data_IF_423220148526
#
_entry.id   IF_423220148526
#
_cell.length_a   1.000
_cell.length_b   1.000
_cell.length_c   1.000
_cell.angle_alpha   90.00
_cell.angle_beta   90.00
_cell.angle_gamma   90.00
#
_symmetry.space_group_name_H-M   'P 1'
#
loop_
_entity.id
_entity.type
_entity.pdbx_description
1 polymer ?
#
# COMPACT_ATOMS: atom_id res chain seq x y z
N UNK A 1 27.11 -44.14 -19.67
CA UNK A 1 27.51 -44.73 -18.78
C UNK A 1 27.18 -45.05 -17.06
N UNK A 2 27.28 -45.72 -16.33
CA UNK A 2 26.68 -45.79 -15.42
C UNK A 2 27.13 -45.16 -14.52
N UNK A 3 26.37 -44.26 -13.94
CA UNK A 3 26.79 -43.19 -12.73
C UNK A 3 26.73 -43.91 -11.25
N UNK A 4 27.87 -43.90 -10.43
CA UNK A 4 28.25 -44.70 -9.11
C UNK A 4 27.58 -44.47 -8.35
N UNK A 5 27.13 -45.69 -7.25
CA UNK A 5 25.68 -45.16 -6.39
C UNK A 5 26.38 -43.90 -5.49
N UNK A 6 27.42 -43.41 -4.87
CA UNK A 6 28.21 -42.43 -4.61
C UNK A 6 27.79 -41.51 -5.37
N UNK A 7 27.52 -40.99 -6.23
CA UNK A 7 27.72 -39.33 -7.08
C UNK A 7 25.89 -39.78 -7.28
N UNK A 8 24.73 -40.76 -7.56
CA UNK A 8 23.32 -40.59 -7.14
C UNK A 8 23.53 -40.03 -5.65
N UNK A 9 24.09 -40.47 -4.53
CA UNK A 9 23.77 -40.21 -3.58
C UNK A 9 24.33 -38.64 -3.08
N UNK A 10 25.65 -38.15 -4.20
CA UNK A 10 25.58 -36.25 -3.67
C UNK A 10 24.28 -36.06 -4.85
N UNK A 11 24.23 -36.27 -5.90
CA UNK A 11 22.67 -35.70 -6.81
C UNK A 11 21.42 -35.40 -5.73
N UNK A 12 21.22 -36.36 -4.99
CA UNK A 12 20.30 -36.50 -4.08
C UNK A 12 20.61 -35.47 -2.80
N UNK A 13 21.10 -35.73 -2.08
CA UNK A 13 21.30 -34.53 -1.37
C UNK A 13 21.18 -33.44 -1.85
N UNK A 14 22.30 -32.74 -3.06
CA UNK A 14 22.30 -31.65 -3.77
C UNK A 14 20.87 -30.91 -4.04
N UNK A 15 20.16 -32.27 -4.40
CA UNK A 15 18.75 -32.00 -4.80
C UNK A 15 17.75 -31.62 -3.46
N UNK A 16 17.66 -31.89 -2.19
CA UNK A 16 16.80 -32.14 -1.06
C UNK A 16 17.58 -30.69 -0.93
N UNK A 17 19.19 -30.12 -0.59
CA UNK A 17 19.00 -28.79 -0.18
C UNK A 17 18.78 -27.70 -1.06
N UNK A 18 18.77 -27.67 -2.12
CA UNK A 18 18.03 -26.74 -3.15
C UNK A 18 16.38 -26.85 -3.16
N UNK A 19 15.49 -27.72 -2.84
CA UNK A 19 14.36 -27.94 -2.83
C UNK A 19 14.16 -26.84 -1.25
N UNK A 20 14.94 -27.30 -0.31
CA UNK A 20 14.91 -26.81 1.21
C UNK A 20 14.97 -25.41 1.39
N UNK A 21 16.29 -24.50 0.41
CA UNK A 21 16.54 -23.69 0.00
C UNK A 21 15.27 -22.93 -0.23
N UNK A 22 14.76 -22.95 -1.79
CA UNK A 22 13.62 -22.58 -2.24
C UNK A 22 12.10 -22.80 -1.38
N UNK A 23 12.01 -23.52 -0.59
CA UNK A 23 10.95 -23.59 0.24
C UNK A 23 11.08 -22.66 1.52
N UNK A 24 12.30 -21.89 2.25
CA UNK A 24 12.43 -21.16 3.48
C UNK A 24 12.45 -20.67 2.66
N UNK A 25 12.80 -19.74 1.67
CA UNK A 25 12.91 -18.58 0.99
C UNK A 25 11.37 -17.93 0.69
N UNK A 26 10.69 -19.19 0.23
CA UNK A 26 9.48 -18.97 -0.92
C UNK A 26 8.71 -18.46 0.82
N UNK A 27 9.09 -19.26 2.20
CA UNK A 27 8.32 -19.65 3.35
C UNK A 27 7.91 -17.64 4.24
N UNK A 28 9.86 -17.33 4.05
CA UNK A 28 10.07 -16.04 4.06
C UNK A 28 9.18 -15.17 3.31
N UNK A 29 9.49 -15.34 2.27
CA UNK A 29 9.15 -14.24 1.48
C UNK A 29 7.67 -13.75 1.36
N UNK A 30 6.42 -15.21 1.66
CA UNK A 30 5.07 -14.74 2.08
C UNK A 30 4.70 -13.97 3.49
N UNK A 31 6.17 -14.25 3.90
CA UNK A 31 5.78 -13.43 5.67
C UNK A 31 6.02 -12.33 5.67
N UNK A 32 6.90 -11.73 4.45
CA UNK A 32 7.92 -10.35 4.34
C UNK A 32 6.45 -9.81 3.66
N UNK A 33 5.91 -10.22 2.41
CA UNK A 33 4.49 -10.16 1.49
C UNK A 33 3.44 -9.89 2.48
N UNK A 34 3.29 -9.79 3.62
CA UNK A 34 2.18 -9.86 4.63
C UNK A 34 2.29 -8.03 4.90
N UNK A 35 2.01 -7.85 4.33
CA UNK A 35 1.80 -5.58 4.87
C UNK A 35 2.02 -6.01 6.44
N UNK A 36 2.91 -5.03 6.83
CA UNK A 36 3.18 -5.32 8.33
C UNK A 36 1.85 -4.77 8.81
N UNK A 37 0.95 -5.07 9.43
CA UNK A 37 -0.50 -4.78 9.73
C UNK A 37 -0.27 -3.04 9.58
N UNK A 38 -1.43 -2.97 8.98
CA UNK A 38 -2.62 -1.88 8.26
C UNK A 38 -1.95 -1.25 9.45
N UNK A 39 -1.29 -0.05 9.55
CA UNK A 39 -0.90 1.14 10.34
C UNK A 39 -2.04 0.55 11.63
N UNK A 40 -2.21 0.12 12.86
CA UNK A 40 -2.86 0.54 14.12
C UNK A 40 -3.48 2.06 13.88
N UNK A 41 -4.60 2.07 13.68
CA UNK A 41 -5.01 3.61 13.83
C UNK A 41 -5.11 3.38 15.29
N UNK A 42 -4.25 4.50 15.76
CA UNK A 42 -3.81 5.00 17.04
C UNK A 42 -4.92 5.68 17.65
N UNK A 43 -5.57 5.29 18.26
CA UNK A 43 -7.42 5.68 18.67
C UNK A 43 -6.68 6.04 20.14
N UNK A 44 -6.26 7.81 20.08
CA UNK A 44 -5.92 8.11 21.37
C UNK A 44 -7.23 8.42 22.55
N UNK A 45 -7.51 7.29 23.50
CA UNK A 45 -8.17 7.14 24.40
C UNK A 45 -8.49 8.70 25.20
N UNK A 46 -9.53 9.79 24.41
CA UNK A 46 -9.53 11.01 25.45
C UNK A 46 -11.30 11.06 25.47
N UNK A 47 -12.47 10.11 25.94
CA UNK A 47 -13.83 10.01 26.45
C UNK A 47 -14.50 10.57 25.41
N UNK A 48 -15.68 9.51 25.03
CA UNK A 48 -17.16 9.35 25.00
C UNK A 48 -18.13 8.75 25.04
N UNK A 49 -18.63 7.84 25.37
CA UNK A 49 -19.53 7.05 24.30
C UNK A 49 -20.89 7.98 23.85
N UNK A 50 -20.83 8.51 22.61
CA UNK A 50 -22.09 8.66 21.94
C UNK A 50 -22.21 8.34 20.36
N UNK A 51 -22.98 7.57 20.12
CA UNK A 51 -23.11 7.35 18.57
C UNK A 51 -22.28 6.89 17.43
N UNK A 52 -22.20 5.50 17.16
CA UNK A 52 -21.82 4.96 15.89
C UNK A 52 -21.55 5.38 14.53
N UNK A 53 -22.78 6.88 14.54
CA UNK A 53 -22.27 7.30 13.18
C UNK A 53 -21.70 8.75 13.09
N UNK A 54 -20.91 9.17 14.32
CA UNK A 54 -20.35 9.71 14.33
C UNK A 54 -19.01 9.80 14.49
N UNK A 55 -18.28 8.84 14.94
CA UNK A 55 -17.05 8.30 14.51
C UNK A 55 -16.51 8.56 13.53
N UNK A 56 -16.76 8.15 12.33
CA UNK A 56 -16.45 8.50 10.94
C UNK A 56 -16.11 10.24 10.79
N UNK A 57 -17.14 10.94 10.99
CA UNK A 57 -17.09 12.48 11.15
C UNK A 57 -16.26 13.37 11.93
N UNK A 58 -16.21 12.28 12.97
CA UNK A 58 -15.07 12.62 14.10
C UNK A 58 -13.88 12.36 13.64
N UNK A 59 -13.22 11.48 13.31
CA UNK A 59 -11.99 10.94 12.53
C UNK A 59 -11.52 12.15 11.62
N UNK A 60 -12.69 12.13 10.32
CA UNK A 60 -12.26 13.00 9.49
C UNK A 60 -11.98 14.60 9.61
N UNK A 61 -12.26 15.03 10.90
CA UNK A 61 -11.71 15.87 11.70
C UNK A 61 -10.83 16.20 12.23
N UNK A 62 -10.20 15.18 12.71
CA UNK A 62 -9.12 14.66 13.26
C UNK A 62 -7.78 14.53 12.39
N UNK A 63 -7.01 15.78 12.46
CA UNK A 63 -5.95 15.53 11.85
C UNK A 63 -4.78 14.34 11.47
N UNK A 64 -4.59 13.66 13.24
CA UNK A 64 -3.95 12.31 12.74
C UNK A 64 -4.82 11.33 12.69
N UNK A 65 -6.52 11.37 12.68
CA UNK A 65 -6.53 9.96 11.95
C UNK A 65 -7.26 9.93 10.93
N UNK A 66 -7.50 11.46 10.60
CA UNK A 66 -7.71 11.31 8.67
C UNK A 66 -6.35 11.05 7.97
N UNK A 67 -5.28 11.68 8.37
CA UNK A 67 -3.73 11.27 7.38
C UNK A 67 -3.75 9.46 7.72
N UNK A 68 -3.33 9.08 8.87
CA UNK A 68 -3.47 7.43 9.02
C UNK A 68 -4.43 6.47 7.97
N UNK A 69 -5.91 7.03 7.54
CA UNK A 69 -6.69 6.93 7.44
C UNK A 69 -6.13 6.84 5.67
N UNK A 70 -5.60 8.06 5.10
CA UNK A 70 -5.42 8.67 3.47
C UNK A 70 -3.60 7.42 3.76
N UNK A 71 -3.26 7.41 4.24
CA UNK A 71 -1.78 6.68 4.66
C UNK A 71 -2.69 4.89 3.78
N UNK A 72 -2.98 4.39 5.22
CA UNK A 72 -3.59 3.04 5.07
C UNK A 72 -4.41 3.17 3.22
N UNK A 73 -4.78 3.43 2.81
CA UNK A 73 -5.86 3.41 1.84
C UNK A 73 -5.01 3.85 0.57
N UNK A 74 -3.53 4.83 0.72
CA UNK A 74 -2.49 4.74 -0.72
C UNK A 74 -1.74 3.92 -0.48
N UNK A 75 -1.27 3.37 0.64
CA UNK A 75 -0.19 1.74 0.93
C UNK A 75 -1.02 0.71 0.20
N UNK A 76 -2.25 0.80 0.33
CA UNK A 76 -3.07 -0.42 -0.43
C UNK A 76 -3.03 0.20 -2.30
N UNK A 77 -3.72 1.42 -2.57
CA UNK A 77 -4.37 1.71 -3.67
C UNK A 77 -3.34 2.40 -4.71
N UNK A 78 -1.81 2.76 -4.13
CA UNK A 78 -1.13 3.92 -4.85
C UNK A 78 -0.74 3.79 -6.20
N UNK A 79 -1.03 4.46 -7.20
CA UNK A 79 -0.51 4.00 -8.57
C UNK A 79 -0.31 5.35 -9.32
N UNK A 80 0.52 5.12 -10.41
CA UNK A 80 0.67 6.54 -10.96
C UNK A 80 -0.81 6.82 -11.74
N UNK A 81 -1.66 7.67 -11.58
CA UNK A 81 -2.84 7.81 -11.97
C UNK A 81 -2.61 9.23 -13.13
N UNK A 82 -1.95 10.05 -12.97
CA UNK A 82 -1.43 11.36 -13.96
C UNK A 82 -0.66 10.77 -15.40
N UNK A 83 -0.09 9.42 -15.03
CA UNK A 83 1.31 8.87 -15.69
C UNK A 83 2.26 9.69 -16.72
N UNK A 84 2.74 10.31 -15.19
CA UNK A 84 4.17 11.37 -15.46
C UNK A 84 5.14 9.90 -14.70
N UNK A 85 4.72 8.87 -14.54
CA UNK A 85 6.33 7.96 -14.14
C UNK A 85 6.44 8.11 -12.77
N UNK A 86 6.18 8.82 -11.56
CA UNK A 86 6.05 9.32 -10.67
C UNK A 86 4.83 8.86 -9.90
N UNK A 87 4.80 8.18 -8.54
CA UNK A 87 3.67 8.73 -7.88
C UNK A 87 3.92 9.42 -6.60
N UNK A 88 3.10 10.40 -6.88
CA UNK A 88 3.21 11.77 -6.18
C UNK A 88 1.94 12.29 -5.44
N UNK A 89 2.33 13.41 -4.57
CA UNK A 89 0.45 13.88 -4.25
C UNK A 89 -0.48 14.20 -5.38
N UNK A 90 -0.36 14.40 -6.32
CA UNK A 90 -1.32 14.67 -7.34
C UNK A 90 -2.17 13.22 -7.60
N UNK A 91 -1.34 12.09 -7.49
CA UNK A 91 -1.71 10.74 -8.07
C UNK A 91 -2.56 10.74 -6.49
N UNK A 92 -2.31 10.97 -5.13
CA UNK A 92 -2.71 10.89 -4.37
C UNK A 92 -4.62 11.65 -4.22
N UNK A 93 -3.79 12.59 -4.80
CA UNK A 93 -5.06 13.44 -4.56
C UNK A 93 -6.39 12.62 -5.81
N UNK A 94 -5.87 12.40 -7.00
CA UNK A 94 -6.09 11.77 -8.03
C UNK A 94 -7.48 10.48 -7.55
N UNK A 95 -6.38 9.42 -6.87
CA UNK A 95 -7.29 8.25 -6.11
C UNK A 95 -8.39 8.53 -5.29
N UNK A 96 -8.20 9.90 -4.22
CA UNK A 96 -9.16 10.09 -3.42
C UNK A 96 -10.27 10.80 -4.15
N UNK A 97 -10.62 11.24 -4.74
CA UNK A 97 -11.25 11.91 -5.55
C UNK A 97 -11.82 10.87 -7.07
N UNK A 98 -11.15 9.81 -7.52
CA UNK A 98 -12.21 8.78 -8.44
C UNK A 98 -12.15 7.60 -7.71
N UNK A 99 -11.88 7.64 -6.67
CA UNK A 99 -11.96 6.19 -5.59
C UNK A 99 -10.57 5.01 -5.69
N UNK A 100 -11.09 4.03 -5.87
CA UNK A 100 -9.80 2.87 -5.86
C UNK A 100 -9.75 2.42 -7.71
N UNK A 101 -10.57 2.36 -8.30
CA UNK A 101 -10.61 1.93 -9.87
C UNK A 101 -11.05 3.19 -10.32
N UNK A 102 -11.00 4.09 -10.01
CA UNK A 102 -11.54 5.37 -10.61
C UNK A 102 -9.85 6.43 -11.64
N UNK A 103 -8.95 6.04 -11.64
CA UNK A 103 -7.98 5.97 -12.32
C UNK A 103 -7.59 5.33 -13.38
N UNK A 104 -8.03 3.82 -13.09
CA UNK A 104 -8.20 2.69 -14.29
C UNK A 104 -9.59 3.10 -15.21
N UNK A 105 -9.98 3.59 -15.03
CA UNK A 105 -11.82 3.90 -16.18
C UNK A 105 -11.45 5.32 -16.75
N UNK A 106 -10.98 6.06 -15.79
CA UNK A 106 -11.47 8.00 -15.97
C UNK A 106 -10.30 8.58 -15.89
N UNK A 107 -9.97 9.39 -16.25
CA UNK A 107 -8.19 10.98 -15.67
C UNK A 107 -9.43 11.90 -15.02
N UNK A 108 -8.74 12.28 -14.11
CA UNK A 108 -9.20 13.67 -13.36
C UNK A 108 -10.13 14.77 -14.46
N UNK A 109 -11.28 15.46 -14.29
CA UNK A 109 -11.51 16.46 -14.77
C UNK A 109 -11.06 17.40 -14.77
N UNK A 110 -10.60 18.61 -15.85
CA UNK A 110 -9.57 19.33 -15.83
C UNK A 110 -10.37 20.67 -14.78
N UNK A 111 -11.24 20.76 -14.31
CA UNK A 111 -11.80 21.54 -12.95
C UNK A 111 -10.76 21.20 -11.80
N UNK A 112 -11.18 19.84 -11.80
CA UNK A 112 -10.44 19.26 -10.58
C UNK A 112 -8.97 19.27 -10.68
N UNK A 113 -8.09 18.94 -11.67
CA UNK A 113 -7.03 19.19 -12.29
C UNK A 113 -6.48 21.26 -11.47
N UNK A 114 -6.96 21.84 -12.15
CA UNK A 114 -6.87 23.32 -11.92
C UNK A 114 -6.73 23.75 -10.44
N UNK A 115 -8.23 23.34 -9.72
CA UNK A 115 -8.46 23.49 -8.70
C UNK A 115 -7.18 22.76 -7.65
N UNK A 116 -6.99 21.49 -7.68
CA UNK A 116 -5.73 20.87 -7.15
C UNK A 116 -4.13 21.51 -7.30
N UNK A 117 -4.48 22.09 -8.68
CA UNK A 117 -2.76 23.15 -8.83
C UNK A 117 -3.16 23.92 -8.27
N UNK A 118 -4.07 24.74 -7.90
CA UNK A 118 -4.08 26.38 -7.24
C UNK A 118 -3.68 25.52 -5.67
N UNK A 119 -4.48 24.71 -5.29
CA UNK A 119 -4.39 24.15 -3.61
C UNK A 119 -2.45 24.11 -3.62
N UNK A 120 -2.14 23.43 -4.67
CA UNK A 120 -0.33 23.08 -4.21
C UNK A 120 0.44 24.18 -4.31
N UNK A 121 0.13 24.72 -5.15
CA UNK A 121 0.84 25.92 -5.14
C UNK A 121 1.17 26.92 -3.75
N UNK A 122 0.00 27.07 -3.24
CA UNK A 122 0.11 27.74 -1.77
C UNK A 122 1.06 26.75 -1.04
N UNK A 123 0.92 25.39 -0.65
CA UNK A 123 1.54 24.45 -0.14
C UNK A 123 3.00 24.22 -0.54
N UNK A 124 3.83 24.27 -1.85
CA UNK A 124 5.20 23.79 -2.61
C UNK A 124 5.56 25.16 -2.35
N UNK A 125 5.49 26.27 -2.37
CA UNK A 125 5.95 27.43 -2.45
C UNK A 125 6.78 27.70 -1.40
N UNK A 126 6.32 26.82 0.50
CA UNK A 126 6.88 27.51 1.96
C UNK A 126 8.22 26.72 2.28
#
# INVERSE_FOLDING_TARGET
>A
MPLTKQQKHRLIIISAVIISLFLITASIYMHIRQKPHLGRMRHDNGRSMTNQNTEYVTCARNRICSEQTINSYMQRYSRDCNQDGIIDCQDYIALQMLGQNGCMRQQMSATHISLMNECLKQHLQK
#
